data_IF_838641186453
#
_entry.id   IF_838641186453
#
_cell.length_a   1.000
_cell.length_b   1.000
_cell.length_c   1.000
_cell.angle_alpha   90.00
_cell.angle_beta   90.00
_cell.angle_gamma   90.00
#
_symmetry.space_group_name_H-M   'P 1'
#
loop_
_entity.id
_entity.type
_entity.pdbx_description
1 polymer ?
#
# COMPACT_ATOMS: atom_id res chain seq x y z
N UNK A 1 0.27 -27.02 9.17
CA UNK A 1 -1.32 -26.74 8.82
C UNK A 1 -1.68 -27.71 9.55
N UNK A 2 -3.13 -27.54 10.64
CA UNK A 2 -3.18 -28.51 12.19
C UNK A 2 -4.55 -28.61 11.07
N UNK A 3 -4.83 -28.77 9.71
CA UNK A 3 -6.35 -29.73 9.31
C UNK A 3 -7.34 -28.90 9.95
N UNK A 4 -7.40 -27.74 10.49
CA UNK A 4 -8.80 -27.37 11.07
C UNK A 4 -9.22 -26.47 9.86
N UNK A 5 -10.43 -25.86 10.19
CA UNK A 5 -11.43 -25.29 9.63
C UNK A 5 -11.30 -23.68 9.87
N UNK A 6 -11.36 -23.21 9.31
CA UNK A 6 -11.62 -21.17 9.60
C UNK A 6 -12.95 -20.75 8.91
N UNK A 7 -13.87 -20.52 10.19
CA UNK A 7 -15.07 -20.21 9.73
C UNK A 7 -15.49 -18.76 10.20
N UNK A 8 -15.78 -18.17 8.97
CA UNK A 8 -16.36 -16.33 9.34
C UNK A 8 -17.85 -16.08 10.62
N UNK A 9 -17.97 -15.67 11.10
CA UNK A 9 -18.58 -15.72 11.82
C UNK A 9 -19.33 -14.08 11.90
N UNK A 10 -20.58 -13.81 10.79
CA UNK A 10 -21.69 -12.77 10.63
C UNK A 10 -21.44 -12.06 11.68
N UNK A 11 -21.99 -12.44 13.25
CA UNK A 11 -22.28 -11.76 14.62
C UNK A 11 -21.11 -11.91 15.21
N UNK A 12 -19.45 -11.90 14.71
CA UNK A 12 -18.72 -11.52 15.56
C UNK A 12 -17.93 -9.86 15.58
N UNK A 13 -18.37 -9.88 16.27
CA UNK A 13 -17.94 -8.21 17.29
C UNK A 13 -16.27 -8.22 17.55
N UNK A 14 -15.53 -7.11 17.36
CA UNK A 14 -14.72 -6.52 17.34
C UNK A 14 -14.57 -5.39 17.56
N UNK A 15 -14.01 -4.85 18.80
CA UNK A 15 -14.00 -3.38 19.15
C UNK A 15 -12.43 -3.21 18.96
N UNK A 16 -11.98 -1.92 18.41
CA UNK A 16 -11.06 -1.65 17.94
C UNK A 16 -10.79 -0.14 18.59
N UNK A 17 -9.63 0.46 19.02
CA UNK A 17 -9.58 2.04 19.57
C UNK A 17 -8.84 2.83 18.24
N UNK A 18 -9.53 4.17 17.77
CA UNK A 18 -8.79 4.67 16.73
C UNK A 18 -7.16 5.30 17.34
N UNK A 19 -6.49 4.76 17.23
CA UNK A 19 -5.05 5.36 17.60
C UNK A 19 -4.88 6.75 17.31
N UNK A 20 -5.03 7.55 18.31
CA UNK A 20 -5.07 9.40 18.24
C UNK A 20 -3.33 10.13 17.68
N UNK A 21 -2.55 8.88 17.99
CA UNK A 21 -1.54 8.93 17.62
C UNK A 21 -0.82 9.01 16.13
N UNK A 22 -0.50 9.65 14.98
CA UNK A 22 -0.13 9.64 13.54
C UNK A 22 1.22 8.62 13.23
N UNK A 23 1.86 8.79 14.62
CA UNK A 23 3.50 8.15 14.47
C UNK A 23 3.08 6.67 14.79
N UNK A 24 2.24 6.65 15.28
CA UNK A 24 1.77 4.90 16.18
C UNK A 24 0.97 4.58 15.13
N UNK A 25 -0.05 5.36 14.28
CA UNK A 25 -0.48 4.55 13.10
C UNK A 25 0.06 4.43 11.82
N UNK A 26 1.57 4.81 11.61
CA UNK A 26 2.24 4.87 10.66
C UNK A 26 2.89 3.57 11.22
N UNK A 27 3.65 3.42 12.34
CA UNK A 27 4.45 2.47 12.67
C UNK A 27 3.34 1.29 12.38
N UNK A 28 1.97 1.07 13.10
CA UNK A 28 0.67 -0.11 12.66
C UNK A 28 0.76 -0.13 11.14
N UNK A 29 0.34 0.28 10.30
CA UNK A 29 0.20 0.24 8.72
C UNK A 29 1.89 0.22 8.72
N UNK A 30 2.74 0.24 8.48
CA UNK A 30 4.37 -0.15 8.06
C UNK A 30 4.19 -1.93 8.77
N UNK A 31 3.92 -2.00 9.85
CA UNK A 31 4.25 -3.62 10.54
C UNK A 31 3.12 -4.48 9.77
N UNK A 32 1.92 -3.89 9.36
CA UNK A 32 0.97 -4.51 8.79
C UNK A 32 1.43 -5.50 7.54
N UNK A 33 1.64 -4.09 6.38
CA UNK A 33 2.16 -4.60 5.33
C UNK A 33 3.80 -5.12 5.28
N UNK A 34 4.09 -5.35 5.84
CA UNK A 34 5.51 -5.59 5.98
C UNK A 34 5.35 -7.29 6.84
N UNK A 35 4.33 -7.40 7.08
CA UNK A 35 3.56 -9.04 7.50
C UNK A 35 2.98 -9.21 6.02
N UNK A 36 2.02 -8.50 5.38
CA UNK A 36 1.88 -9.44 4.29
C UNK A 36 3.46 -9.71 3.44
N UNK A 37 4.46 -9.23 3.02
CA UNK A 37 5.87 -9.49 2.33
C UNK A 37 6.24 -10.76 3.25
N UNK A 38 6.20 -10.56 4.54
CA UNK A 38 6.80 -12.05 5.05
C UNK A 38 5.95 -12.93 4.65
N UNK A 39 4.50 -12.87 4.71
CA UNK A 39 3.31 -13.91 4.63
C UNK A 39 3.55 -13.89 3.22
N UNK A 40 3.89 -13.62 1.88
CA UNK A 40 4.59 -13.89 0.80
C UNK A 40 5.64 -14.72 0.48
N UNK A 41 6.55 -14.08 1.51
CA UNK A 41 7.72 -15.12 1.05
C UNK A 41 7.67 -16.48 2.23
N UNK A 42 7.22 -16.39 3.11
CA UNK A 42 6.87 -17.96 3.79
C UNK A 42 5.83 -18.85 3.12
N UNK A 43 5.31 -18.21 2.30
CA UNK A 43 3.71 -18.72 1.55
C UNK A 43 3.72 -18.77 0.15
N UNK A 44 4.69 -19.57 -0.22
CA UNK A 44 5.14 -19.45 -2.05
C UNK A 44 3.90 -19.75 -2.81
N UNK A 45 3.24 -20.97 -2.30
CA UNK A 45 1.96 -21.74 -2.60
C UNK A 45 0.70 -20.46 -3.26
N UNK A 46 1.14 -19.39 -2.35
CA UNK A 46 -0.05 -18.64 -2.89
C UNK A 46 -0.04 -17.95 -3.83
N UNK A 47 1.19 -18.27 -4.68
CA UNK A 47 1.52 -17.78 -5.92
C UNK A 47 0.98 -18.94 -7.01
N UNK A 48 0.58 -19.97 -6.71
CA UNK A 48 0.37 -21.12 -7.60
C UNK A 48 -0.92 -21.30 -7.89
N UNK A 49 -1.28 -21.29 -9.14
CA UNK A 49 -2.76 -20.90 -9.30
C UNK A 49 -3.62 -22.19 -9.21
N UNK A 50 -2.90 -23.48 -9.22
CA UNK A 50 -3.13 -24.57 -9.18
C UNK A 50 -3.84 -25.30 -7.26
N UNK A 51 -2.66 -24.40 -6.59
CA UNK A 51 -3.14 -24.84 -4.91
C UNK A 51 -3.81 -23.71 -4.19
N UNK A 52 -3.97 -22.84 -5.21
CA UNK A 52 -4.67 -21.40 -4.36
C UNK A 52 -6.42 -21.08 -5.03
N UNK A 53 -6.55 -21.42 -4.88
CA UNK A 53 -8.50 -21.49 -5.76
C UNK A 53 -8.92 -19.96 -5.49
N UNK A 54 -8.28 -19.16 -4.90
CA UNK A 54 -8.93 -17.32 -5.20
C UNK A 54 -7.23 -16.70 -5.64
N UNK A 55 -6.42 -17.37 -6.17
CA UNK A 55 -5.38 -16.44 -6.80
C UNK A 55 -5.26 -15.83 -7.44
N UNK A 56 -6.88 -15.47 -8.35
CA UNK A 56 -7.01 -14.07 -9.61
C UNK A 56 -6.93 -12.87 -8.37
N UNK A 57 -8.32 -12.91 -7.56
CA UNK A 57 -8.66 -11.97 -6.14
C UNK A 57 -6.88 -11.99 -5.36
N UNK A 58 -5.94 -12.79 -4.98
CA UNK A 58 -5.37 -12.62 -4.66
C UNK A 58 -4.08 -11.75 -5.37
N UNK A 59 -3.62 -12.10 -6.51
CA UNK A 59 -3.13 -11.56 -6.90
C UNK A 59 -3.20 -9.98 -7.73
N UNK A 60 -4.76 -9.69 -7.98
CA UNK A 60 -5.14 -8.75 -8.45
C UNK A 60 -5.44 -7.46 -7.22
N UNK A 61 -5.72 -8.28 -6.12
CA UNK A 61 -6.18 -6.87 -5.50
C UNK A 61 -4.87 -6.71 -3.90
N UNK A 62 -3.88 -7.75 -3.81
CA UNK A 62 -3.01 -8.05 -2.88
C UNK A 62 -1.47 -7.63 -3.54
N UNK A 63 -1.56 -8.28 -4.85
CA UNK A 63 0.01 -8.09 -4.93
C UNK A 63 0.10 -7.16 -6.29
N UNK A 64 -0.78 -7.43 -6.95
CA UNK A 64 -0.59 -5.32 -7.78
C UNK A 64 -0.81 -3.96 -6.46
N UNK A 65 -1.55 -4.19 -5.51
CA UNK A 65 -1.40 -3.09 -4.65
C UNK A 65 -0.13 -2.73 -3.98
N UNK A 66 0.73 -3.96 -3.73
CA UNK A 66 1.78 -3.62 -3.85
C UNK A 66 3.18 -3.01 -4.67
N UNK A 67 2.37 -3.40 -5.85
CA UNK A 67 3.27 -3.01 -7.31
C UNK A 67 2.89 -1.65 -7.74
N UNK A 68 1.67 -1.24 -7.40
CA UNK A 68 1.45 0.37 -7.58
C UNK A 68 2.29 1.05 -7.67
N UNK A 69 3.44 1.53 -6.80
CA UNK A 69 4.20 2.25 -6.36
C UNK A 69 4.96 2.05 -7.68
N UNK A 70 5.69 1.53 -8.05
CA UNK A 70 6.59 1.33 -9.24
C UNK A 70 5.95 1.22 -10.32
N UNK A 71 5.00 0.98 -10.78
CA UNK A 71 4.06 1.87 -11.77
C UNK A 71 4.03 3.10 -12.06
N UNK A 72 3.88 3.54 -10.59
CA UNK A 72 3.97 4.88 -11.12
C UNK A 72 5.19 5.64 -11.43
N UNK A 73 6.62 5.01 -11.05
CA UNK A 73 7.73 5.63 -11.21
C UNK A 73 7.51 4.91 -12.74
N UNK A 74 7.25 3.75 -13.34
CA UNK A 74 7.67 3.55 -14.76
C UNK A 74 6.83 4.14 -15.42
N UNK A 75 5.73 4.56 -15.52
CA UNK A 75 4.48 5.35 -16.14
C UNK A 75 5.04 6.81 -15.89
N UNK A 76 5.91 7.30 -15.01
CA UNK A 76 6.46 8.55 -15.04
C UNK A 76 8.06 8.57 -15.85
N UNK A 77 8.63 7.82 -15.80
CA UNK A 77 9.51 7.75 -16.61
C UNK A 77 9.54 7.30 -18.79
N UNK A 78 8.75 6.77 -18.83
CA UNK A 78 8.25 5.99 -19.76
C UNK A 78 7.73 7.20 -20.97
N UNK A 79 6.73 8.38 -20.77
CA UNK A 79 6.80 9.39 -21.97
C UNK A 79 8.01 10.22 -21.65
N UNK A 80 9.14 10.11 -21.08
CA UNK A 80 10.62 10.61 -21.89
C UNK A 80 11.00 10.06 -22.74
N UNK A 81 10.87 8.62 -23.10
CA UNK A 81 11.25 7.81 -24.05
C UNK A 81 10.32 7.35 -25.62
N UNK A 82 9.07 7.70 -25.43
CA UNK A 82 7.83 8.02 -26.25
C UNK A 82 7.53 9.45 -26.57
N UNK A 83 7.16 9.33 -27.85
CA UNK A 83 6.57 10.57 -29.12
C UNK A 83 5.47 10.40 -28.29
N UNK A 84 4.70 11.67 -29.00
CA UNK A 84 2.74 11.39 -28.87
C UNK A 84 2.50 12.37 -28.13
N UNK A 85 1.15 12.95 -28.48
CA UNK A 85 0.15 13.58 -27.35
C UNK A 85 -0.07 13.41 -26.44
N UNK A 86 -0.02 11.68 -26.44
CA UNK A 86 -1.07 10.98 -25.46
C UNK A 86 0.25 10.97 -23.91
N UNK A 87 1.16 10.91 -24.65
CA UNK A 87 2.44 10.60 -23.56
C UNK A 87 2.81 12.19 -22.89
N UNK A 88 2.60 13.07 -23.72
CA UNK A 88 2.80 14.70 -22.86
C UNK A 88 1.51 14.67 -22.10
N UNK A 89 0.17 14.04 -22.20
CA UNK A 89 -0.81 14.18 -21.47
C UNK A 89 -0.92 13.27 -20.16
N UNK A 90 -0.28 12.37 -20.43
CA UNK A 90 0.16 11.65 -19.63
C UNK A 90 1.17 11.96 -18.39
N UNK A 91 2.39 12.62 -18.65
CA UNK A 91 3.24 13.49 -17.90
C UNK A 91 2.70 14.86 -16.97
N UNK A 92 1.90 15.22 -17.74
CA UNK A 92 1.08 16.51 -17.49
C UNK A 92 -0.08 15.81 -16.35
N UNK A 93 -0.67 15.13 -16.50
CA UNK A 93 -1.38 14.63 -15.35
C UNK A 93 -0.63 14.20 -13.59
N UNK A 94 0.38 13.27 -14.57
CA UNK A 94 1.78 12.94 -13.03
C UNK A 94 2.27 13.89 -12.40
N UNK A 95 2.45 15.05 -12.79
CA UNK A 95 2.88 16.71 -12.39
C UNK A 95 1.86 17.29 -11.86
N UNK A 96 0.78 17.42 -12.20
CA UNK A 96 -0.43 17.98 -11.58
C UNK A 96 -0.89 17.13 -10.42
N UNK A 97 -0.70 15.91 -10.06
CA UNK A 97 -0.97 15.14 -8.76
C UNK A 97 0.41 15.27 -8.08
N UNK A 98 1.37 15.22 -8.59
CA UNK A 98 2.89 15.48 -7.68
C UNK A 98 2.55 16.70 -7.05
N UNK A 99 2.03 17.55 -7.75
CA UNK A 99 2.02 18.86 -7.18
C UNK A 99 1.04 19.29 -6.23
N UNK A 100 -0.12 18.22 -6.26
CA UNK A 100 -1.38 18.32 -5.24
C UNK A 100 -0.72 17.74 -4.05
N UNK A 101 -0.14 16.77 -4.39
CA UNK A 101 0.67 15.90 -3.41
C UNK A 101 1.34 16.42 -2.67
N UNK A 102 2.17 17.55 -2.90
CA UNK A 102 3.34 18.38 -2.51
C UNK A 102 2.32 19.75 -1.84
N UNK A 103 1.74 20.01 -2.30
CA UNK A 103 0.35 21.28 -1.75
C UNK A 103 0.06 20.83 -0.64
N UNK A 104 -0.10 19.73 -0.75
CA UNK A 104 -1.17 18.74 0.65
C UNK A 104 -0.05 18.45 1.92
N UNK A 105 1.31 18.34 1.47
CA UNK A 105 2.48 17.98 2.62
C UNK A 105 2.60 19.69 3.12
N UNK A 106 2.37 20.36 2.48
CA UNK A 106 3.30 22.08 2.61
C UNK A 106 2.36 22.59 3.23
N UNK A 107 0.89 22.57 3.16
CA UNK A 107 0.10 23.65 3.48
C UNK A 107 -1.39 22.25 3.73
N UNK A 108 -1.09 22.05 5.28
CA UNK A 108 -2.34 21.27 5.61
C UNK A 108 -3.62 21.66 5.57
N UNK A 109 -3.95 22.67 5.45
CA UNK A 109 -5.41 23.74 5.14
C UNK A 109 -5.49 23.08 3.93
N UNK A 110 -4.85 22.94 2.72
CA UNK A 110 -5.68 22.16 1.38
C UNK A 110 -5.86 20.87 1.32
N UNK A 111 -5.70 20.11 2.39
CA UNK A 111 -6.27 18.86 2.70
C UNK A 111 -7.97 18.87 2.95
N UNK A 112 -8.41 19.89 3.38
CA UNK A 112 -9.76 19.82 3.14
C UNK A 112 -10.53 19.89 1.89
N UNK A 113 -9.66 19.80 0.87
CA UNK A 113 -10.26 19.50 -0.26
C UNK A 113 -9.97 18.72 -0.44
N UNK A 114 -10.89 17.44 -0.72
CA UNK A 114 -11.07 16.13 -1.45
C UNK A 114 -10.17 15.88 -2.16
N UNK A 115 -10.08 16.55 -3.46
CA UNK A 115 -9.55 15.89 -4.02
C UNK A 115 -7.71 16.24 -3.68
N UNK A 116 -7.40 16.94 -3.13
CA UNK A 116 -6.15 16.94 -2.51
C UNK A 116 -5.75 16.02 -1.65
N UNK A 117 -6.59 15.58 -1.01
CA UNK A 117 -6.59 15.07 0.58
C UNK A 117 -6.79 13.42 0.15
N UNK A 118 -7.74 13.18 -1.13
CA UNK A 118 -7.44 11.60 -2.05
C UNK A 118 -5.91 11.58 -2.41
N UNK A 119 -5.04 12.64 -3.02
CA UNK A 119 -4.26 12.63 -3.97
C UNK A 119 -2.94 12.28 -2.76
N UNK A 120 -3.36 12.79 -1.80
CA UNK A 120 -2.19 12.58 -0.48
C UNK A 120 -2.04 11.23 0.24
N UNK A 121 -3.30 11.40 0.78
CA UNK A 121 -3.35 10.02 1.65
C UNK A 121 -2.86 8.58 0.25
N UNK A 122 -3.68 8.47 -0.90
CA UNK A 122 -3.13 7.36 -2.23
C UNK A 122 -2.00 7.57 -2.08
N UNK A 123 -0.89 8.55 -2.19
CA UNK A 123 0.61 8.82 -1.89
C UNK A 123 1.19 8.50 -0.96
N UNK A 124 0.28 9.00 0.57
CA UNK A 124 0.96 8.30 1.60
C UNK A 124 0.99 6.43 1.49
N UNK A 125 -0.25 6.28 1.49
CA UNK A 125 -0.25 4.58 1.19
C UNK A 125 0.85 3.65 0.76
N UNK A 126 0.71 4.45 -1.24
CA UNK A 126 1.91 3.83 -1.50
C UNK A 126 3.02 3.90 -1.29
N UNK A 127 3.73 5.07 -0.66
CA UNK A 127 5.06 5.30 0.13
C UNK A 127 5.31 4.76 0.95
N UNK A 128 3.96 4.11 1.94
CA UNK A 128 3.96 3.39 3.10
C UNK A 128 4.59 1.77 2.52
N UNK A 129 4.33 1.21 1.07
CA UNK A 129 4.06 0.25 0.53
C UNK A 129 5.79 -0.18 0.48
N UNK A 130 6.60 0.90 -0.30
CA UNK A 130 7.69 0.78 -0.34
C UNK A 130 8.67 0.89 0.92
N UNK A 131 8.14 1.71 1.88
CA UNK A 131 9.20 1.61 3.33
C UNK A 131 9.02 0.72 3.58
N UNK A 132 7.71 -0.30 3.84
CA UNK A 132 7.53 -1.72 4.14
C UNK A 132 8.15 -2.55 3.69
N UNK A 133 8.62 -2.46 2.39
CA UNK A 133 9.28 -3.16 1.59
C UNK A 133 11.44 -3.01 2.63
N UNK A 134 11.62 -1.88 2.51
CA UNK A 134 13.21 -1.71 2.50
C UNK A 134 13.11 -2.19 4.10
N UNK A 135 12.18 -1.70 4.70
CA UNK A 135 11.86 -2.46 6.59
C UNK A 135 12.17 -3.83 6.48
N UNK A 136 10.96 -4.78 5.65
CA UNK A 136 11.65 -6.04 5.50
C UNK A 136 12.50 -6.69 5.00
N UNK A 137 13.60 -6.26 4.14
CA UNK A 137 14.30 -6.57 3.85
C UNK A 137 15.85 -6.40 4.95
N UNK A 138 15.80 -5.04 6.04
CA UNK A 138 16.66 -4.72 6.71
C UNK A 138 16.06 -4.99 8.45
N UNK A 139 15.34 -5.84 7.92
CA UNK A 139 14.44 -6.68 9.05
C UNK A 139 14.64 -5.88 10.49
N UNK A 140 14.19 -4.60 10.16
CA UNK A 140 13.95 -3.94 10.97
C UNK A 140 12.25 -4.04 11.81
N UNK A 141 11.49 -4.43 11.50
CA UNK A 141 10.49 -4.79 11.84
C UNK A 141 10.12 -5.08 13.21
N UNK A 142 9.77 -4.67 14.51
CA UNK A 142 9.68 -5.31 15.68
C UNK A 142 8.09 -5.45 15.91
N UNK A 143 8.37 -7.14 15.60
CA UNK A 143 7.17 -7.90 15.50
C UNK A 143 6.97 -8.25 16.94
N UNK A 144 7.11 -7.58 18.14
CA UNK A 144 6.32 -7.75 19.04
C UNK A 144 5.17 -6.39 19.45
N UNK A 145 3.82 -7.32 19.97
CA UNK A 145 2.83 -6.49 20.34
C UNK A 145 4.09 -5.63 21.59
N UNK A 146 3.94 -4.53 21.36
CA UNK A 146 4.60 -3.66 22.65
C UNK A 146 3.33 -3.15 23.44
N UNK A 147 2.22 -3.90 24.22
CA UNK A 147 1.11 -2.95 25.20
C UNK A 147 1.35 -1.76 25.23
N UNK A 148 0.94 -0.83 24.63
CA UNK A 148 0.35 -0.01 25.22
C UNK A 148 -0.57 0.16 26.37
#
# INVERSE_FOLDING_TARGET
KKGKRVILVDGAELYDAVQEDPKKEKQRKIRTLSGNYQSFARNAWLFNPVKNPVWIQFVSHKVMRLLIPYFMVITFITPFFLQGWIYTLVILLQCLFYISVLLGRLLPGLRENKLISFCYVFFELNAGSVISLKMYFTNQVDVRWNKV
#
